data_IF_654401165700
#
_entry.id   IF_654401165700
#
_cell.length_a   1.000
_cell.length_b   1.000
_cell.length_c   1.000
_cell.angle_alpha   90.00
_cell.angle_beta   90.00
_cell.angle_gamma   90.00
#
_symmetry.space_group_name_H-M   'P 1'
#
loop_
_entity.id
_entity.type
_entity.pdbx_description
1 polymer ?
#
# COMPACT_ATOMS: atom_id res chain seq x y z
N UNK A 1 7.20 4.17 -33.02
CA UNK A 1 8.48 4.77 -33.05
C UNK A 1 8.32 4.39 -30.81
N UNK A 2 7.41 4.68 -30.32
CA UNK A 2 7.29 4.48 -28.96
C UNK A 2 7.37 3.10 -28.07
N UNK A 3 6.69 2.72 -29.02
CA UNK A 3 6.24 1.01 -28.83
C UNK A 3 7.56 0.15 -29.07
N UNK A 4 8.41 0.49 -30.27
CA UNK A 4 9.20 -0.43 -30.28
C UNK A 4 10.83 0.43 -29.92
N UNK A 5 10.54 1.16 -29.31
CA UNK A 5 11.75 1.96 -28.06
C UNK A 5 11.40 1.26 -27.12
N UNK A 6 10.14 1.03 -26.35
CA UNK A 6 9.78 0.65 -25.30
C UNK A 6 10.41 -1.08 -25.51
N UNK A 7 10.20 -1.15 -26.71
CA UNK A 7 9.99 -3.38 -26.79
C UNK A 7 11.85 -3.59 -26.36
N UNK A 8 13.03 -2.73 -27.24
CA UNK A 8 14.06 -2.34 -26.87
C UNK A 8 15.05 -2.42 -25.50
N UNK A 9 14.37 -1.32 -24.87
CA UNK A 9 15.11 -0.85 -23.35
C UNK A 9 14.65 -2.00 -22.18
N UNK A 10 13.13 -2.94 -22.79
CA UNK A 10 12.19 -3.47 -21.54
C UNK A 10 13.23 -4.47 -20.99
N UNK A 11 14.45 -5.27 -21.68
CA UNK A 11 15.24 -5.96 -20.97
C UNK A 11 16.28 -5.69 -20.33
N UNK A 12 16.87 -4.27 -20.01
CA UNK A 12 17.28 -3.66 -18.92
C UNK A 12 16.84 -2.74 -18.39
N UNK A 13 15.43 -2.78 -18.13
CA UNK A 13 14.25 -1.89 -17.34
C UNK A 13 14.28 -3.01 -16.41
N UNK A 14 14.18 -4.45 -17.39
CA UNK A 14 13.53 -5.67 -16.23
C UNK A 14 14.89 -6.33 -15.20
N UNK A 15 15.98 -5.99 -15.63
CA UNK A 15 17.47 -6.23 -15.19
C UNK A 15 17.87 -5.57 -14.12
N UNK A 16 17.42 -3.97 -14.16
CA UNK A 16 17.27 -2.85 -13.55
C UNK A 16 16.37 -2.87 -12.08
N UNK A 17 15.70 -3.48 -12.98
CA UNK A 17 14.09 -3.81 -11.10
C UNK A 17 14.51 -5.28 -10.62
N UNK A 18 15.21 -5.88 -11.43
CA UNK A 18 15.48 -6.79 -10.44
C UNK A 18 16.58 -6.86 -9.83
N UNK A 19 17.86 -5.96 -9.84
CA UNK A 19 18.89 -5.80 -9.32
C UNK A 19 18.34 -4.36 -7.87
N UNK A 20 17.46 -3.81 -8.10
CA UNK A 20 16.92 -3.07 -7.33
C UNK A 20 15.71 -3.49 -5.93
N UNK A 21 14.74 -4.26 -6.91
CA UNK A 21 14.16 -5.07 -6.11
C UNK A 21 13.67 -6.59 -6.33
N UNK A 22 15.21 -7.14 -5.83
CA UNK A 22 14.95 -8.82 -6.22
C UNK A 22 13.45 -9.70 -5.53
N UNK A 23 12.78 -9.21 -4.35
CA UNK A 23 11.66 -10.03 -4.24
C UNK A 23 10.51 -9.10 -4.51
N UNK A 24 10.68 -8.79 -5.35
CA UNK A 24 9.48 -7.75 -6.12
C UNK A 24 9.36 -8.50 -7.81
N UNK A 25 8.42 -8.60 -7.24
CA UNK A 25 7.78 -9.98 -9.05
C UNK A 25 6.79 -8.77 -9.57
N UNK A 26 6.41 -8.35 -9.65
CA UNK A 26 4.85 -7.69 -10.71
C UNK A 26 5.87 -6.69 -11.34
N UNK A 27 6.07 -7.52 -12.97
CA UNK A 27 6.20 -6.95 -13.49
C UNK A 27 5.72 -5.45 -14.74
N UNK A 28 4.13 -5.22 -14.08
CA UNK A 28 3.70 -4.46 -14.56
C UNK A 28 4.08 -3.28 -13.85
N UNK A 29 4.98 -3.05 -12.60
CA UNK A 29 5.58 -1.70 -12.46
C UNK A 29 7.17 -1.47 -12.88
N UNK A 30 7.87 -2.79 -14.15
CA UNK A 30 8.92 -2.82 -14.60
C UNK A 30 9.09 -1.92 -15.70
N UNK A 31 8.75 -0.48 -15.05
CA UNK A 31 8.84 0.90 -16.54
C UNK A 31 10.13 1.34 -16.05
N UNK A 32 10.89 2.51 -17.01
CA UNK A 32 11.89 3.20 -17.17
C UNK A 32 11.16 4.49 -15.76
N UNK A 33 10.50 4.96 -15.52
CA UNK A 33 9.92 6.10 -14.67
C UNK A 33 10.34 5.03 -13.29
N UNK A 34 9.37 3.97 -13.08
CA UNK A 34 9.83 3.21 -11.90
C UNK A 34 11.27 2.92 -11.63
N UNK A 35 11.56 2.23 -12.50
CA UNK A 35 13.46 2.02 -12.40
C UNK A 35 14.11 3.68 -11.82
N UNK A 36 13.80 4.61 -12.53
CA UNK A 36 14.53 6.03 -12.05
C UNK A 36 13.99 6.56 -10.90
N UNK A 37 12.48 6.08 -10.20
CA UNK A 37 12.55 6.14 -8.82
C UNK A 37 12.93 5.19 -7.69
N UNK A 38 13.52 4.45 -8.47
CA UNK A 38 13.83 3.37 -7.33
C UNK A 38 15.19 3.03 -7.46
N UNK A 39 15.96 3.77 -8.60
CA UNK A 39 17.39 4.19 -7.88
C UNK A 39 17.67 5.40 -7.20
N UNK A 40 16.57 6.30 -7.52
CA UNK A 40 16.54 7.31 -6.33
C UNK A 40 15.95 6.77 -4.61
N UNK A 41 15.31 6.24 -4.90
CA UNK A 41 14.79 5.41 -3.79
C UNK A 41 16.26 4.74 -3.02
N UNK A 42 16.88 4.15 -3.73
CA UNK A 42 18.25 3.86 -2.99
C UNK A 42 19.54 4.57 -2.86
N UNK A 43 19.53 5.42 -3.36
CA UNK A 43 20.62 6.84 -3.53
C UNK A 43 20.53 7.80 -2.41
N UNK A 44 19.25 8.13 -2.37
CA UNK A 44 18.48 9.44 -1.38
C UNK A 44 18.58 9.01 -0.15
N UNK A 45 18.31 7.46 0.14
CA UNK A 45 18.19 7.18 1.59
C UNK A 45 16.44 7.22 2.13
N UNK A 46 15.56 8.17 1.66
CA UNK A 46 14.19 7.60 1.90
C UNK A 46 13.41 6.56 1.25
N UNK A 47 12.86 5.50 2.41
CA UNK A 47 12.49 4.23 1.85
C UNK A 47 13.41 3.03 1.32
N UNK A 48 15.08 3.51 1.89
CA UNK A 48 16.14 3.01 1.10
C UNK A 48 15.53 1.19 1.75
N UNK A 49 15.16 0.96 2.92
CA UNK A 49 15.09 -0.52 3.36
C UNK A 49 13.78 -0.96 2.44
N UNK A 50 13.22 -0.49 1.97
CA UNK A 50 11.65 -1.04 1.36
C UNK A 50 11.78 -1.71 0.12
N UNK A 51 11.73 -2.96 0.40
CA UNK A 51 11.71 -3.90 -0.79
C UNK A 51 11.30 -4.16 -2.05
N UNK A 52 10.11 -3.20 -2.49
CA UNK A 52 9.43 -2.68 -3.44
C UNK A 52 10.03 -1.39 -3.83
N UNK A 53 9.11 -0.82 -4.92
CA UNK A 53 9.11 0.48 -5.46
C UNK A 53 8.49 1.35 -4.26
N UNK A 54 8.47 2.45 -4.19
CA UNK A 54 7.83 3.40 -3.32
C UNK A 54 8.10 4.88 -4.36
N UNK A 55 7.10 5.61 -4.35
CA UNK A 55 7.20 6.84 -4.80
C UNK A 55 7.85 8.03 -3.78
N UNK A 56 8.18 8.93 -4.25
CA UNK A 56 9.88 9.88 -3.38
C UNK A 56 8.74 10.58 -2.84
N UNK A 57 7.30 10.84 -2.69
CA UNK A 57 6.61 11.31 -1.72
C UNK A 57 6.26 10.83 -0.34
N UNK A 58 5.99 9.37 -0.85
CA UNK A 58 5.66 8.07 0.07
C UNK A 58 6.49 7.67 1.29
N UNK A 59 5.92 7.82 2.33
CA UNK A 59 6.38 6.84 3.93
C UNK A 59 6.24 6.12 4.02
N UNK A 60 7.35 4.62 4.10
CA UNK A 60 7.03 3.60 4.53
C UNK A 60 7.77 3.62 5.84
N UNK A 61 7.07 3.42 7.31
CA UNK A 61 7.84 2.39 8.70
C UNK A 61 7.97 0.95 8.60
N UNK A 62 8.93 0.58 9.38
CA UNK A 62 8.84 -0.79 9.42
C UNK A 62 8.46 -1.56 8.19
N UNK A 63 9.01 -1.41 7.23
CA UNK A 63 8.77 -2.62 5.83
C UNK A 63 8.93 -4.15 6.21
N UNK A 64 9.99 -3.85 6.92
CA UNK A 64 10.36 -5.88 7.79
C UNK A 64 8.98 -6.17 8.50
N UNK A 65 7.64 -5.37 8.93
CA UNK A 65 6.39 -5.69 9.31
C UNK A 65 5.60 -5.76 8.55
N UNK A 66 5.87 -5.27 7.20
CA UNK A 66 4.50 -5.09 5.74
C UNK A 66 4.74 -7.01 5.05
N UNK A 67 3.77 -7.11 4.92
CA UNK A 67 3.59 -8.13 3.93
C UNK A 67 2.60 -7.07 2.89
N UNK A 68 3.34 -6.95 1.67
CA UNK A 68 2.76 -6.02 0.49
C UNK A 68 1.84 -6.52 -0.11
N UNK A 69 1.60 -8.04 -0.39
CA UNK A 69 1.21 -8.51 -1.20
C UNK A 69 1.90 -8.03 -2.53
N UNK A 70 0.69 -8.38 -3.54
CA UNK A 70 1.17 -8.19 -4.77
C UNK A 70 1.51 -7.23 -5.86
N UNK A 71 0.99 -6.14 -5.51
CA UNK A 71 1.32 -4.93 -5.46
C UNK A 71 2.03 -4.21 -4.78
N UNK A 72 2.51 -3.05 -4.98
CA UNK A 72 3.75 -1.95 -4.16
C UNK A 72 2.89 -1.01 -3.25
N UNK A 73 2.81 -1.34 -2.09
CA UNK A 73 2.09 -0.20 -1.19
C UNK A 73 2.69 0.95 -1.06
N UNK A 74 2.57 2.42 -1.25
CA UNK A 74 3.10 3.87 -1.37
C UNK A 74 3.76 3.72 -2.93
N UNK A 75 3.43 3.27 -3.75
CA UNK A 75 4.11 3.85 -5.09
C UNK A 75 3.05 4.69 -5.35
N UNK A 76 1.52 4.94 -4.93
CA UNK A 76 1.27 6.12 -5.45
C UNK A 76 1.69 7.66 -4.51
N UNK A 77 1.73 8.53 -5.16
CA UNK A 77 2.08 9.41 -4.54
C UNK A 77 1.50 10.15 -2.97
N UNK A 78 2.70 10.55 -2.04
CA UNK A 78 2.20 11.21 -1.24
C UNK A 78 1.28 10.16 0.12
N UNK A 79 1.51 8.55 -0.25
CA UNK A 79 0.96 8.03 1.14
C UNK A 79 1.78 8.17 2.26
N UNK A 80 1.53 7.68 3.06
CA UNK A 80 1.87 6.95 4.54
C UNK A 80 1.86 5.89 4.80
N UNK A 81 2.26 4.80 5.27
CA UNK A 81 2.82 3.34 5.56
C UNK A 81 3.03 3.43 6.72
N UNK A 82 2.84 2.79 7.44
CA UNK A 82 3.43 2.83 8.83
C UNK A 82 3.29 1.38 9.60
N UNK A 83 3.99 0.26 9.32
CA UNK A 83 3.85 -0.88 9.77
C UNK A 83 4.52 -1.38 10.98
N UNK A 84 4.65 -0.39 12.01
CA UNK A 84 5.24 -0.71 13.65
C UNK A 84 4.74 -1.88 14.21
N UNK A 85 3.20 -1.63 14.05
CA UNK A 85 2.44 -2.81 14.66
C UNK A 85 2.06 -3.90 14.03
N UNK A 86 2.28 -4.21 12.60
CA UNK A 86 2.46 -4.92 11.44
C UNK A 86 1.43 -4.51 10.44
N UNK A 87 1.42 -5.08 8.90
CA UNK A 87 0.72 -4.99 8.43
C UNK A 87 0.57 -6.31 7.00
N UNK A 88 -0.43 -6.60 6.94
CA UNK A 88 -1.00 -7.70 5.95
C UNK A 88 -1.72 -7.38 4.47
N UNK A 89 -1.43 -7.08 3.73
CA UNK A 89 -1.90 -6.70 2.25
C UNK A 89 -1.91 -8.12 1.42
N UNK A 90 -3.20 -8.32 1.37
CA UNK A 90 -2.90 -10.03 0.84
C UNK A 90 -2.90 -9.26 -0.95
N UNK A 91 -3.05 -10.44 -1.91
CA UNK A 91 -2.56 -9.84 -3.43
C UNK A 91 -3.85 -9.10 -4.35
N UNK A 92 -3.66 -8.14 -5.04
CA UNK A 92 -4.38 -7.64 -6.08
C UNK A 92 -5.09 -6.28 -5.00
N UNK A 93 -4.58 -5.95 -4.03
CA UNK A 93 -5.37 -4.87 -3.12
C UNK A 93 -4.09 -3.15 -3.60
N UNK A 94 -5.11 -2.62 -4.01
CA UNK A 94 -5.19 -1.26 -4.97
C UNK A 94 -4.83 -0.13 -3.72
N UNK A 95 -3.80 0.68 -3.91
CA UNK A 95 -3.95 2.11 -3.01
C UNK A 95 -3.59 3.14 -3.50
N UNK A 96 -4.77 4.07 -3.85
CA UNK A 96 -4.43 5.48 -4.12
C UNK A 96 -3.80 6.60 -3.85
N UNK A 97 -3.79 7.13 -4.46
CA UNK A 97 -2.59 8.37 -4.02
C UNK A 97 -2.85 8.66 -2.42
N UNK A 98 -1.85 9.61 -1.96
CA UNK A 98 -2.45 9.75 -0.32
C UNK A 98 -2.91 8.99 0.64
N UNK A 99 -3.48 7.82 0.47
CA UNK A 99 -3.58 6.41 1.46
C UNK A 99 -2.66 6.32 2.52
N UNK A 100 -3.73 6.68 3.44
CA UNK A 100 -2.42 6.55 5.36
C UNK A 100 -2.82 5.24 5.49
N UNK A 101 -2.32 4.37 6.39
CA UNK A 101 -2.38 2.88 6.80
C UNK A 101 -1.40 2.49 7.70
N UNK A 102 -2.12 2.83 8.97
CA UNK A 102 -1.14 3.56 10.40
C UNK A 102 -1.87 2.38 11.05
N UNK A 103 -0.57 1.48 11.72
CA UNK A 103 -0.57 0.29 12.63
C UNK A 103 -0.56 0.73 13.70
N UNK A 104 0.16 2.21 14.63
CA UNK A 104 0.63 2.49 15.64
C UNK A 104 -0.43 3.69 16.20
N UNK A 105 -0.65 4.10 17.16
CA UNK A 105 -1.24 5.02 17.89
C UNK A 105 0.23 5.17 18.79
N UNK A 106 -0.08 6.38 19.68
CA UNK A 106 0.69 6.91 20.97
C UNK A 106 -0.58 6.68 21.90
N UNK A 107 0.29 5.92 23.41
CA UNK A 107 -0.74 6.29 24.48
C UNK A 107 -1.55 7.47 24.51
N UNK A 108 -2.63 7.29 25.02
CA UNK A 108 -3.34 8.59 25.31
C UNK A 108 -2.91 9.50 26.38
N UNK A 109 -2.29 9.11 27.42
CA UNK A 109 -2.03 9.77 28.45
C UNK A 109 -0.42 9.88 28.59
N UNK A 110 0.33 9.33 27.60
CA UNK A 110 1.86 9.32 27.23
C UNK A 110 2.27 9.30 26.08
N UNK A 111 2.81 10.73 25.17
CA UNK A 111 2.62 10.08 23.35
C UNK A 111 3.87 10.05 23.49
N UNK A 112 4.38 9.73 24.41
CA UNK A 112 6.50 9.19 24.36
C UNK A 112 5.86 7.24 24.65
N UNK A 113 5.21 7.01 24.84
CA UNK A 113 4.71 5.82 24.60
C UNK A 113 3.82 5.21 23.25
N UNK A 114 3.56 3.89 23.26
CA UNK A 114 2.57 3.22 21.74
C UNK A 114 1.65 2.15 22.92
N UNK A 115 0.90 2.06 21.20
CA UNK A 115 -0.14 1.11 21.96
C UNK A 115 0.12 -0.05 21.30
N UNK A 116 0.11 -1.21 21.41
CA UNK A 116 0.26 -2.37 20.60
C UNK A 116 -1.02 -2.38 20.69
N UNK A 117 -1.23 -2.86 18.93
CA UNK A 117 -2.19 -3.57 18.43
C UNK A 117 -2.07 -4.88 17.82
N UNK A 118 -3.00 -5.37 17.16
CA UNK A 118 -3.08 -6.55 16.15
C UNK A 118 -2.54 -5.57 14.87
N UNK A 119 -1.86 -6.34 13.95
CA UNK A 119 -1.86 -5.71 12.80
C UNK A 119 -3.05 -5.51 11.70
N UNK A 120 -2.80 -4.56 11.12
CA UNK A 120 -3.76 -3.90 9.93
C UNK A 120 -3.54 -5.10 9.22
N UNK A 121 -4.95 -5.90 8.51
CA UNK A 121 -5.31 -6.54 7.79
C UNK A 121 -5.97 -6.18 6.45
N UNK A 122 -5.41 -6.10 5.20
CA UNK A 122 -6.51 -6.13 3.88
C UNK A 122 -6.44 -7.45 3.26
N UNK A 123 -7.79 -7.75 2.70
CA UNK A 123 -8.12 -8.78 2.38
C UNK A 123 -8.28 -8.90 0.82
N UNK A 124 -7.82 -9.95 0.05
CA UNK A 124 -7.32 -9.60 -1.40
C UNK A 124 -8.36 -8.84 -2.06
N UNK A 125 -8.42 -8.54 -2.99
CA UNK A 125 -9.27 -7.76 -4.47
C UNK A 125 -9.72 -6.63 -3.52
N UNK A 126 -9.06 -5.69 -2.67
CA UNK A 126 -9.78 -4.30 -2.32
C UNK A 126 -9.00 -3.71 -2.78
N UNK A 127 -9.66 -2.17 -2.61
CA UNK A 127 -9.13 -0.89 -3.11
C UNK A 127 -9.63 0.15 -2.24
N UNK A 128 -8.52 0.78 -1.50
CA UNK A 128 -8.42 1.94 -0.95
C UNK A 128 -7.98 3.12 -2.07
N UNK A 129 -9.03 4.30 -1.54
CA UNK A 129 -9.30 5.25 -3.01
C UNK A 129 -8.71 6.52 -1.96
N UNK A 130 -8.06 7.27 -2.41
CA UNK A 130 -7.50 8.73 -2.12
C UNK A 130 -7.76 9.00 -0.99
N UNK A 131 -6.79 9.47 -0.28
CA UNK A 131 -6.80 10.15 1.30
C UNK A 131 -7.80 9.60 2.08
N UNK A 132 -7.84 8.01 1.77
CA UNK A 132 -8.54 6.86 2.88
C UNK A 132 -7.20 7.09 4.33
N UNK A 133 -7.86 6.66 5.09
CA UNK A 133 -7.12 6.46 6.28
C UNK A 133 -7.73 4.93 6.67
N UNK A 134 -6.48 4.22 7.13
CA UNK A 134 -6.98 2.72 7.80
C UNK A 134 -6.30 2.81 8.96
N UNK A 135 -6.80 2.89 10.58
CA UNK A 135 -6.24 2.80 11.72
C UNK A 135 -5.69 1.61 12.22
N UNK A 136 -5.26 1.89 13.38
CA UNK A 136 -4.44 0.31 14.07
C UNK A 136 -5.53 -0.64 14.38
N UNK A 137 -5.39 -2.10 14.11
CA UNK A 137 -5.96 -2.95 14.49
C UNK A 137 -7.45 -3.68 13.16
N UNK A 138 -7.09 -2.15 12.69
CA UNK A 138 -9.01 -2.79 11.56
C UNK A 138 -8.47 -4.38 10.65
N UNK A 139 -9.20 -4.53 10.24
CA UNK A 139 -9.18 -5.94 9.17
C UNK A 139 -10.71 -6.12 8.01
N UNK A 140 -10.15 -5.53 6.92
CA UNK A 140 -11.05 -5.70 5.88
C UNK A 140 -11.21 -6.60 5.46
N UNK A 141 -12.53 -7.09 5.40
CA UNK A 141 -13.10 -8.54 4.47
C UNK A 141 -12.28 -7.95 2.77
N UNK A 142 -12.13 -9.38 2.08
CA UNK A 142 -12.32 -9.46 0.71
C UNK A 142 -13.11 -8.53 -0.46
N UNK A 143 -12.89 -7.79 -1.01
CA UNK A 143 -13.19 -7.11 -1.87
C UNK A 143 -13.83 -5.79 -1.33
N UNK A 144 -13.12 -5.16 -0.65
CA UNK A 144 -13.54 -4.38 0.34
C UNK A 144 -12.94 -2.85 -0.25
N UNK A 145 -14.06 -2.22 -0.91
CA UNK A 145 -13.49 -0.70 -1.57
C UNK A 145 -13.79 0.15 -0.34
N UNK A 146 -12.90 1.14 -0.22
CA UNK A 146 -12.58 2.29 0.61
C UNK A 146 -12.61 3.25 -0.24
N UNK A 147 -13.66 4.32 0.17
CA UNK A 147 -14.15 5.69 -0.71
C UNK A 147 -12.80 6.23 -0.15
N UNK A 148 -12.83 7.37 -1.22
CA UNK A 148 -11.66 8.61 -1.00
C UNK A 148 -11.91 9.46 0.21
N UNK A 149 -10.90 9.74 1.10
CA UNK A 149 -11.66 10.48 2.34
C UNK A 149 -11.72 10.24 3.48
N UNK A 150 -12.65 8.84 3.18
CA UNK A 150 -13.18 7.57 4.42
C UNK A 150 -11.58 7.29 5.32
N UNK A 151 -12.05 7.50 7.10
CA UNK A 151 -11.87 6.98 8.01
C UNK A 151 -12.08 5.66 8.52
N UNK A 152 -11.60 4.82 8.04
CA UNK A 152 -11.86 3.35 8.71
C UNK A 152 -10.89 3.20 10.65
N UNK A 153 -12.07 2.95 11.41
CA UNK A 153 -11.62 3.41 12.80
C UNK A 153 -11.59 1.80 13.44
N UNK A 154 -12.84 0.63 12.69
CA UNK A 154 -12.93 -0.25 13.36
C UNK A 154 -12.84 -1.51 12.08
N UNK A 155 -12.78 -2.60 12.43
CA UNK A 155 -13.01 -4.10 11.48
C UNK A 155 -14.18 -3.82 10.61
N UNK A 156 -13.96 -4.94 9.31
CA UNK A 156 -15.41 -5.01 8.42
C UNK A 156 -14.80 -6.17 7.80
N UNK A 157 -14.95 -7.33 8.49
CA UNK A 157 -14.62 -8.49 8.05
C UNK A 157 -15.51 -9.01 6.41
N UNK A 158 -16.58 -8.61 6.66
CA UNK A 158 -17.33 -9.45 5.79
C UNK A 158 -17.28 -9.35 3.96
N UNK A 159 -16.35 -8.03 3.77
CA UNK A 159 -16.05 -8.03 2.64
C UNK A 159 -17.42 -7.82 1.78
N UNK A 160 -17.25 -7.87 0.03
CA UNK A 160 -18.04 -7.31 -0.59
C UNK A 160 -18.39 -6.34 -0.39
N UNK A 161 -18.18 -5.21 -0.23
CA UNK A 161 -18.95 -3.99 0.13
C UNK A 161 -17.92 -2.60 -0.19
N UNK A 162 -18.83 -1.61 0.16
CA UNK A 162 -18.07 0.07 0.19
C UNK A 162 -17.71 0.29 1.43
N UNK A 163 -16.93 1.20 1.85
CA UNK A 163 -17.12 1.95 3.22
C UNK A 163 -16.90 3.59 2.88
N UNK A 164 -17.51 4.29 3.81
CA UNK A 164 -17.47 5.54 3.24
C UNK A 164 -17.71 6.23 4.96
N UNK A 165 -17.00 7.91 4.98
CA UNK A 165 -17.40 8.36 5.48
C UNK A 165 -16.41 8.66 6.82
N UNK A 166 -16.17 9.46 7.84
CA UNK A 166 -15.52 9.93 8.91
C UNK A 166 -16.49 10.09 10.34
N UNK A 167 -16.55 8.56 11.09
CA UNK A 167 -15.83 7.37 10.35
C UNK A 167 -16.66 6.74 9.57
N UNK A 168 -15.81 5.52 8.90
CA UNK A 168 -16.20 5.25 7.74
C UNK A 168 -17.46 3.95 8.20
N UNK A 169 -18.40 4.04 7.38
CA UNK A 169 -19.17 2.82 7.49
C UNK A 169 -19.68 2.22 6.36
N UNK A 170 -20.37 0.45 5.98
CA UNK A 170 -21.08 0.40 5.27
C UNK A 170 -22.34 1.03 4.35
N UNK A 171 -21.82 1.62 3.04
CA UNK A 171 -23.11 2.92 2.28
C UNK A 171 -23.20 1.52 1.27
N UNK A 172 -22.62 0.22 0.85
CA UNK A 172 -23.45 -0.54 -0.10
C UNK A 172 -22.71 -1.54 -0.03
N UNK A 173 -23.37 -2.79 -0.18
CA UNK A 173 -23.23 -3.88 -1.00
C UNK A 173 -22.42 -4.45 -2.14
N UNK A 174 -21.72 -5.36 -2.59
CA UNK A 174 -21.22 -5.58 -4.04
C UNK A 174 -21.95 -7.04 -3.98
N UNK A 175 -21.34 -7.32 -5.06
CA UNK A 175 -21.63 -8.60 -5.90
C UNK A 175 -20.04 -9.16 -6.07
N UNK A 176 -20.41 -10.62 -6.20
CA UNK A 176 -18.44 -10.97 -6.32
C UNK A 176 -17.53 -10.51 -7.03
N UNK A 177 -16.50 -10.66 -6.53
CA UNK A 177 -15.23 -9.92 -7.28
C UNK A 177 -15.47 -10.71 -9.01
N UNK A 178 -15.12 -10.25 -9.63
CA UNK A 178 -15.46 -10.47 -11.08
C UNK A 178 -13.61 -10.80 -11.89
N UNK A 179 -13.02 -10.11 -11.68
CA UNK A 179 -11.79 -9.76 -11.79
C UNK A 179 -10.44 -10.77 -12.07
#
# INVERSE_FOLDING_TARGET
MKYFLKKLFQPLINAGMMLLFPKFKNKRYYTLTVLFGGIRQRLVGVNKTVPWPVHFTSLVKSPEKIQPGTKAPGSAIGCYIDGRNGIVIEENVWTGPRVSIISQNHANDDYYSYVQEKPIVIRKNSLLATNCVILPGVELGEHTIVAAGAVVTQSFVEGNQVLAGNPAKVIKKLGEYKG
#
